data_IF_922552422236
#
_entry.id   IF_922552422236
#
_cell.length_a   1.000
_cell.length_b   1.000
_cell.length_c   1.000
_cell.angle_alpha   90.00
_cell.angle_beta   90.00
_cell.angle_gamma   90.00
#
_symmetry.space_group_name_H-M   'P 1'
#
loop_
_entity.id
_entity.type
_entity.pdbx_description
1 polymer ?
#
# COMPACT_ATOMS: atom_id res chain seq x y z
N UNK A 1 -17.81 23.70 -0.67
CA UNK A 1 -16.72 23.19 0.38
C UNK A 1 -15.77 24.45 -0.17
N UNK A 2 -14.95 24.99 0.47
CA UNK A 2 -13.94 26.23 0.35
C UNK A 2 -12.13 25.23 0.67
N UNK A 3 -12.54 24.36 0.96
CA UNK A 3 -11.36 23.66 1.14
C UNK A 3 -10.34 22.46 0.21
N UNK A 4 -9.54 21.53 -0.24
CA UNK A 4 -9.56 20.58 -0.87
C UNK A 4 -10.55 19.03 0.27
N UNK A 5 -10.18 18.48 -1.07
CA UNK A 5 -11.29 17.30 -0.93
C UNK A 5 -10.25 15.66 0.21
N UNK A 6 -10.49 15.27 0.65
CA UNK A 6 -9.76 14.04 1.21
C UNK A 6 -10.55 12.55 1.04
N UNK A 7 -9.86 11.77 0.84
CA UNK A 7 -8.54 11.53 0.18
C UNK A 7 -8.19 11.83 -0.99
N UNK A 8 -6.74 12.06 -0.70
CA UNK A 8 -6.08 12.35 -2.13
C UNK A 8 -5.80 11.48 -2.92
N UNK A 9 -5.44 10.47 -2.25
CA UNK A 9 -5.91 9.11 -3.01
C UNK A 9 -6.80 7.93 -2.33
N UNK A 10 -7.89 8.21 -3.12
CA UNK A 10 -8.80 7.06 -2.77
C UNK A 10 -8.54 5.28 -2.96
N UNK A 11 -9.40 4.77 -2.46
CA UNK A 11 -9.50 3.15 -2.78
C UNK A 11 -7.91 2.64 -1.95
N UNK A 12 -7.67 1.44 -2.34
CA UNK A 12 -6.31 0.62 -1.74
C UNK A 12 -4.88 1.87 -1.48
N UNK A 13 -4.61 2.71 -0.91
CA UNK A 13 -3.46 3.88 -1.12
C UNK A 13 -2.86 3.50 0.48
N UNK A 14 -2.75 2.63 0.82
CA UNK A 14 -2.11 2.86 2.27
C UNK A 14 -0.61 3.33 2.37
N UNK A 15 0.39 3.15 3.66
CA UNK A 15 1.21 3.33 4.16
C UNK A 15 2.18 4.96 2.87
N UNK A 16 1.30 5.91 3.11
CA UNK A 16 1.88 7.28 2.18
C UNK A 16 3.45 7.60 2.60
N UNK A 17 4.09 7.87 1.92
CA UNK A 17 5.62 8.47 1.94
C UNK A 17 5.21 9.42 1.15
N UNK A 18 6.05 10.15 0.96
CA UNK A 18 6.30 11.42 0.32
C UNK A 18 7.19 12.09 0.21
N UNK A 19 7.64 13.25 -1.17
CA UNK A 19 8.76 13.73 -1.11
C UNK A 19 8.87 14.89 -2.34
N UNK A 20 9.24 16.29 -1.82
CA UNK A 20 9.13 17.35 -2.59
C UNK A 20 10.30 17.74 -3.78
N UNK A 21 10.57 17.82 -5.13
CA UNK A 21 11.93 17.88 -5.48
C UNK A 21 11.43 19.08 -6.55
N UNK A 22 12.03 19.72 -6.63
CA UNK A 22 11.80 20.87 -7.71
C UNK A 22 10.45 21.27 -7.52
N UNK A 23 9.98 21.16 -8.55
CA UNK A 23 8.34 21.53 -8.70
C UNK A 23 7.37 20.87 -8.61
N UNK A 24 7.60 19.37 -8.16
CA UNK A 24 7.37 18.41 -8.00
C UNK A 24 6.80 17.48 -6.51
N UNK A 25 5.75 17.32 -6.46
CA UNK A 25 5.82 15.98 -4.96
C UNK A 25 5.84 14.51 -5.41
N UNK A 26 6.70 13.76 -5.18
CA UNK A 26 5.94 12.31 -5.37
C UNK A 26 5.83 11.48 -4.00
N UNK A 27 4.79 10.50 -4.08
CA UNK A 27 4.57 9.94 -3.27
C UNK A 27 4.01 8.15 -3.54
N UNK A 28 4.35 7.47 -2.73
CA UNK A 28 4.51 5.93 -2.89
C UNK A 28 3.70 5.15 -1.95
N UNK A 29 2.89 4.55 -2.25
CA UNK A 29 2.27 3.61 -1.50
C UNK A 29 2.30 2.20 -1.50
N UNK A 30 1.95 1.25 -0.55
CA UNK A 30 2.27 -0.11 -0.21
C UNK A 30 1.09 -0.89 -1.47
N UNK A 31 1.70 -1.92 -1.55
CA UNK A 31 0.80 -3.00 -2.66
C UNK A 31 0.54 -4.35 -2.49
N UNK A 32 1.30 -4.79 -1.27
CA UNK A 32 0.51 -6.43 -0.54
C UNK A 32 1.05 -7.22 -2.03
N UNK A 33 0.33 -8.05 -1.92
CA UNK A 33 0.20 -9.15 -2.80
C UNK A 33 -0.05 -8.50 -4.10
N UNK A 34 0.04 -7.15 -5.07
CA UNK A 34 -0.63 -6.90 -6.23
C UNK A 34 0.76 -6.63 -6.97
N UNK A 35 1.28 -7.38 -8.06
CA UNK A 35 2.13 -6.73 -8.81
C UNK A 35 1.43 -5.80 -10.06
N UNK A 36 2.50 -5.21 -10.90
CA UNK A 36 3.83 -4.60 -10.23
C UNK A 36 3.66 -3.50 -9.01
N UNK A 37 4.65 -3.32 -8.14
CA UNK A 37 4.40 -3.55 -6.74
C UNK A 37 4.89 -1.88 -6.24
N UNK A 38 4.43 -0.92 -5.49
CA UNK A 38 4.94 0.62 -5.04
C UNK A 38 4.40 1.51 -6.47
N UNK A 39 3.24 1.85 -6.46
CA UNK A 39 3.12 2.85 -7.56
C UNK A 39 3.54 4.00 -7.06
N UNK A 40 4.19 5.46 -7.97
CA UNK A 40 4.54 6.00 -7.79
C UNK A 40 3.56 7.29 -8.16
N UNK A 41 3.14 8.27 -7.48
CA UNK A 41 2.44 9.29 -8.30
C UNK A 41 3.70 10.77 -8.05
N UNK A 42 2.98 11.07 -8.95
CA UNK A 42 3.45 12.75 -9.01
C UNK A 42 2.23 13.61 -8.77
N UNK A 43 2.36 15.27 -8.02
CA UNK A 43 2.17 16.05 -7.89
C UNK A 43 2.30 17.58 -8.25
N UNK A 44 1.83 18.35 -8.33
CA UNK A 44 2.43 20.17 -8.32
C UNK A 44 2.00 20.73 -7.24
N UNK A 45 0.19 20.18 -7.09
CA UNK A 45 -0.10 20.76 -5.86
C UNK A 45 -1.05 20.14 -4.61
N UNK A 46 -0.23 18.76 -4.28
CA UNK A 46 -0.56 17.55 -3.24
C UNK A 46 -1.82 17.46 -3.45
N UNK A 47 -2.78 17.45 -4.42
CA UNK A 47 -4.19 17.44 -4.66
C UNK A 47 -4.40 16.32 -5.68
N UNK A 48 -3.97 17.10 -6.91
CA UNK A 48 -4.17 16.27 -7.93
C UNK A 48 -2.99 15.36 -7.39
N UNK A 49 -3.34 13.95 -7.98
CA UNK A 49 -2.26 12.81 -8.16
C UNK A 49 -2.07 12.17 -9.13
N UNK A 50 -0.74 11.90 -10.43
CA UNK A 50 -1.30 11.03 -11.35
C UNK A 50 0.01 9.77 -11.12
N UNK A 51 -0.51 8.57 -11.63
CA UNK A 51 0.37 7.51 -11.58
C UNK A 51 1.51 7.68 -12.65
N UNK A 52 2.57 7.59 -12.26
CA UNK A 52 3.81 7.68 -13.61
C UNK A 52 4.52 6.73 -13.48
N UNK A 53 4.50 5.54 -12.75
CA UNK A 53 4.85 3.74 -12.88
C UNK A 53 4.90 3.35 -11.79
N UNK A 54 5.30 2.47 -11.35
CA UNK A 54 5.57 1.11 -9.98
C UNK A 54 7.35 1.09 -10.12
N UNK A 55 7.88 1.14 -8.66
CA UNK A 55 9.16 1.02 -8.17
C UNK A 55 9.54 -0.65 -8.43
N UNK A 56 9.00 -1.59 -8.64
CA UNK A 56 8.87 -3.22 -8.31
C UNK A 56 8.26 -3.64 -9.80
N UNK A 57 8.55 -3.08 -10.59
CA UNK A 57 8.07 -4.12 -12.01
C UNK A 57 8.51 -5.14 -12.97
N UNK A 58 9.58 -5.35 -12.42
CA UNK A 58 10.10 -7.09 -12.73
C UNK A 58 10.28 -7.96 -11.65
N UNK A 59 9.65 -8.89 -12.19
CA UNK A 59 10.52 -10.35 -11.48
C UNK A 59 11.58 -10.84 -10.67
N UNK A 60 12.61 -10.15 -11.22
CA UNK A 60 14.07 -9.87 -10.46
C UNK A 60 14.19 -8.97 -9.50
N UNK A 61 12.71 -8.25 -9.23
CA UNK A 61 12.72 -6.78 -8.07
C UNK A 61 11.53 -7.83 -7.41
N UNK A 62 10.80 -8.50 -7.33
CA UNK A 62 9.98 -8.51 -6.89
C UNK A 62 9.25 -10.18 -7.60
N UNK A 63 9.35 -11.33 -6.65
CA UNK A 63 8.46 -12.80 -6.80
C UNK A 63 7.87 -13.09 -5.70
N UNK A 64 6.40 -12.89 -5.58
CA UNK A 64 5.19 -13.19 -4.76
C UNK A 64 4.52 -13.89 -5.34
N UNK A 65 4.94 -15.22 -6.17
CA UNK A 65 4.12 -16.06 -7.11
C UNK A 65 3.22 -16.77 -6.22
N UNK A 66 3.53 -16.97 -4.53
CA UNK A 66 2.21 -17.66 -3.79
C UNK A 66 2.31 -16.90 -2.23
N UNK A 67 2.59 -15.61 -2.72
CA UNK A 67 2.28 -15.10 -1.18
C UNK A 67 0.91 -15.03 -0.75
N UNK A 68 0.83 -15.58 0.47
CA UNK A 68 -0.67 -15.03 1.36
C UNK A 68 -1.58 -13.78 0.77
N UNK A 69 -2.85 -13.72 0.50
CA UNK A 69 -3.90 -12.95 0.84
C UNK A 69 -3.32 -11.45 1.66
N UNK A 70 -3.07 -10.38 1.49
CA UNK A 70 -3.02 -9.11 2.32
C UNK A 70 -1.41 -9.62 2.80
N UNK A 71 -0.62 -10.46 2.51
CA UNK A 71 0.94 -10.46 2.43
C UNK A 71 1.54 -10.07 1.05
N UNK A 72 2.61 -9.71 1.12
CA UNK A 72 3.88 -9.26 -0.15
C UNK A 72 4.38 -7.66 0.37
N UNK A 73 3.85 -6.91 -0.49
CA UNK A 73 4.93 -5.63 0.22
C UNK A 73 3.95 -4.80 0.60
N UNK A 74 4.59 -4.77 2.20
CA UNK A 74 4.21 -3.70 2.91
C UNK A 74 4.72 -1.82 2.65
N UNK A 75 4.81 -1.47 3.85
CA UNK A 75 4.98 0.17 3.65
C UNK A 75 6.22 0.38 2.85
N UNK A 76 6.58 1.18 2.05
CA UNK A 76 7.68 1.52 1.51
C UNK A 76 7.10 2.97 1.87
N UNK A 77 9.30 3.18 1.44
CA UNK A 77 9.59 4.83 1.69
C UNK A 77 10.79 5.12 0.62
N UNK A 78 10.15 6.65 0.07
CA UNK A 78 10.92 7.03 -1.05
C UNK A 78 11.24 8.23 -0.34
N UNK A 79 12.64 8.14 -0.77
CA UNK A 79 13.82 9.22 -0.35
C UNK A 79 14.82 9.81 -1.64
N UNK A 80 14.99 10.91 -1.47
CA UNK A 80 15.92 11.57 -2.84
C UNK A 80 16.85 11.62 -1.84
N UNK A 81 18.18 11.18 -2.45
CA UNK A 81 19.69 11.59 -1.88
C UNK A 81 20.13 12.16 -2.60
N UNK A 82 20.64 13.49 -2.00
CA UNK A 82 21.06 15.16 -3.20
C UNK A 82 22.49 14.83 -3.29
N UNK A 83 23.21 14.19 -2.48
CA UNK A 83 24.74 14.05 -2.59
C UNK A 83 24.77 13.13 -3.67
N UNK A 84 24.04 11.55 -3.94
CA UNK A 84 23.99 10.77 -4.91
C UNK A 84 23.30 11.16 -5.95
N UNK A 85 22.60 12.46 -6.09
CA UNK A 85 21.15 12.54 -6.80
C UNK A 85 20.83 11.77 -7.60
N UNK A 86 20.45 10.63 -6.30
CA UNK A 86 19.21 9.48 -6.51
C UNK A 86 18.50 9.12 -6.07
N UNK A 87 17.44 8.40 -6.49
CA UNK A 87 16.02 8.45 -5.51
C UNK A 87 16.52 6.60 -5.10
N UNK A 88 15.67 6.59 -4.04
CA UNK A 88 15.40 4.88 -3.11
C UNK A 88 14.46 4.85 -3.02
N UNK A 89 14.18 3.76 -3.13
CA UNK A 89 12.26 3.56 -2.67
C UNK A 89 13.08 1.55 -1.95
N UNK A 90 12.81 2.17 -0.40
CA UNK A 90 12.97 0.69 0.53
C UNK A 90 11.59 -0.10 0.76
N UNK A 91 11.71 -0.99 1.26
CA UNK A 91 10.14 -2.15 2.02
C UNK A 91 10.64 -3.23 1.48
N UNK A 92 9.53 -4.16 2.97
CA UNK A 92 10.19 -5.39 2.88
C UNK A 92 8.41 -6.48 2.25
N UNK A 93 9.46 -7.81 1.71
CA UNK A 93 8.22 -8.41 1.49
C UNK A 93 7.73 -9.77 2.37
N UNK A 94 6.30 -10.02 2.73
CA UNK A 94 6.29 -10.43 3.35
C UNK A 94 5.68 -11.66 2.82
N UNK A 95 5.68 -13.28 2.91
CA UNK A 95 5.33 -14.02 2.06
C UNK A 95 4.21 -14.83 2.73
N UNK A 96 4.27 -14.48 4.21
CA UNK A 96 2.89 -15.23 5.22
C UNK A 96 2.69 -14.45 6.00
N UNK A 97 1.61 -14.40 6.45
CA UNK A 97 1.10 -13.75 7.79
C UNK A 97 1.24 -14.39 8.95
N UNK A 98 1.92 -13.42 9.91
CA UNK A 98 1.87 -14.13 11.57
C UNK A 98 1.07 -14.90 11.83
N UNK A 99 1.00 -16.10 12.04
CA UNK A 99 -0.27 -17.11 12.61
C UNK A 99 0.45 -17.75 13.92
N UNK A 100 -0.39 -17.01 14.44
CA UNK A 100 -0.65 -17.66 16.33
C UNK A 100 -0.52 -18.73 16.73
N UNK A 101 0.04 -20.23 15.65
CA UNK A 101 0.05 -21.28 15.96
C UNK A 101 1.55 -21.66 15.86
N UNK A 102 1.42 -22.29 17.50
CA UNK A 102 3.10 -22.86 18.53
C UNK A 102 3.92 -23.10 17.68
N UNK A 103 3.74 -23.53 16.15
CA UNK A 103 4.79 -23.79 14.96
C UNK A 103 4.91 -24.07 13.99
N UNK A 104 4.22 -22.72 13.44
CA UNK A 104 4.34 -22.37 11.71
C UNK A 104 4.30 -20.86 11.80
N UNK A 105 5.41 -20.48 13.11
CA UNK A 105 5.45 -18.93 12.93
C UNK A 105 6.33 -18.38 11.35
N UNK A 106 6.13 -17.21 10.85
CA UNK A 106 6.82 -17.27 8.95
C UNK A 106 7.87 -16.30 9.89
N UNK A 107 9.16 -16.56 9.16
CA UNK A 107 10.31 -15.82 9.25
C UNK A 107 10.22 -14.55 9.11
N UNK A 108 10.70 -13.48 10.51
CA UNK A 108 10.57 -12.06 9.94
C UNK A 108 10.61 -11.69 8.40
N UNK A 109 10.55 -10.54 7.49
CA UNK A 109 10.53 -10.50 5.99
C UNK A 109 11.79 -9.86 6.04
N UNK A 110 12.37 -9.98 5.23
CA UNK A 110 13.56 -9.16 5.24
C UNK A 110 13.64 -7.99 4.12
N UNK A 111 13.44 -6.68 4.90
CA UNK A 111 14.25 -5.66 4.17
C UNK A 111 14.73 -5.33 3.25
N UNK A 112 14.71 -4.19 1.67
CA UNK A 112 15.58 -4.44 0.73
C UNK A 112 15.30 -3.13 0.26
N UNK A 113 15.89 -2.16 -0.59
CA UNK A 113 16.10 -0.91 -1.71
C UNK A 113 16.00 -1.29 -3.05
N UNK A 114 15.52 -0.49 -3.79
CA UNK A 114 16.25 -0.32 -4.96
C UNK A 114 16.31 1.17 -5.59
N UNK A 115 16.69 1.80 -6.60
CA UNK A 115 17.06 2.73 -6.75
C UNK A 115 17.12 2.71 -7.92
N UNK A 116 16.83 4.61 -8.73
CA UNK A 116 17.06 4.93 -10.05
C UNK A 116 17.35 6.66 -9.85
N UNK A 117 18.12 7.11 -10.95
CA UNK A 117 18.35 8.29 -11.24
C UNK A 117 17.23 9.03 -12.00
N UNK A 118 16.17 8.29 -12.57
CA UNK A 118 15.10 8.76 -13.06
C UNK A 118 13.71 8.13 -12.86
N UNK A 119 13.07 8.99 -11.68
CA UNK A 119 11.94 8.17 -11.54
C UNK A 119 10.48 8.67 -12.24
N UNK A 120 10.99 9.31 -13.22
CA UNK A 120 9.86 8.78 -14.72
C UNK A 120 9.61 8.17 -15.76
N UNK A 121 11.23 7.37 -15.62
CA UNK A 121 10.95 5.84 -15.86
C UNK A 121 11.13 4.59 -15.08
N UNK A 122 10.11 4.17 -15.40
CA UNK A 122 9.86 2.79 -14.01
C UNK A 122 10.92 1.24 -14.53
N UNK A 123 11.78 1.62 -15.41
CA UNK A 123 12.16 0.54 -16.41
C UNK A 123 13.95 1.17 -15.75
N UNK A 124 14.16 1.80 -15.05
CA UNK A 124 15.15 2.49 -14.57
C UNK A 124 15.68 1.93 -13.01
N UNK A 125 14.61 1.49 -12.79
CA UNK A 125 14.56 1.24 -10.85
C UNK A 125 15.75 -0.20 -10.85
N UNK A 126 16.63 -0.16 -9.71
CA UNK A 126 17.39 -1.21 -9.55
C UNK A 126 17.08 -3.01 -9.78
N UNK A 127 17.98 -3.62 -9.40
CA UNK A 127 17.70 -5.00 -8.92
C UNK A 127 18.04 -4.98 -7.06
N UNK A 128 16.84 -5.59 -6.50
CA UNK A 128 17.26 -5.07 -4.53
C UNK A 128 18.39 -5.15 -4.49
N UNK A 129 18.88 -4.59 -3.36
CA UNK A 129 20.03 -4.70 -2.51
C UNK A 129 19.37 -4.83 -1.19
N UNK A 130 19.61 -6.27 -0.10
CA UNK A 130 19.13 -6.59 0.70
C UNK A 130 19.87 -6.22 2.08
N UNK A 131 18.87 -5.80 2.55
CA UNK A 131 19.43 -5.36 4.84
C UNK A 131 19.95 -6.37 5.02
N UNK A 132 20.77 -6.03 5.93
CA UNK A 132 21.18 -7.35 7.19
C UNK A 132 20.45 -7.54 8.05
N UNK A 133 18.75 -6.70 8.04
CA UNK A 133 18.24 -6.69 9.74
C UNK A 133 16.64 -7.23 9.04
N UNK A 134 16.04 -8.14 9.58
CA UNK A 134 14.78 -8.49 9.38
C UNK A 134 13.68 -7.40 9.84
N UNK A 135 12.66 -7.30 9.58
CA UNK A 135 11.84 -6.20 9.86
C UNK A 135 10.98 -5.65 8.75
N UNK A 136 10.06 -4.56 9.26
CA UNK A 136 9.04 -3.80 8.06
C UNK A 136 8.98 -3.01 8.46
N UNK A 137 8.72 -2.10 7.54
CA UNK A 137 8.71 -0.35 7.45
C UNK A 137 10.56 0.10 7.96
N UNK A 138 10.67 -0.38 6.57
CA UNK A 138 12.05 0.69 6.36
C UNK A 138 12.33 2.18 6.00
N UNK A 139 13.35 2.35 6.55
CA UNK A 139 12.94 4.12 6.00
C UNK A 139 14.67 4.71 5.79
N UNK A 140 15.37 5.01 5.26
CA UNK A 140 16.97 5.78 5.15
C UNK A 140 16.99 7.17 5.13
N UNK A 141 17.36 7.35 6.33
CA UNK A 141 17.82 8.41 6.31
C UNK A 141 19.20 9.16 6.03
N UNK A 142 19.47 10.35 5.32
CA UNK A 142 21.11 10.93 4.88
C UNK A 142 21.02 12.12 5.92
N UNK A 143 22.14 11.78 6.30
CA UNK A 143 22.63 12.90 7.27
C UNK A 143 23.42 13.70 6.07
N UNK A 144 23.75 15.03 7.13
CA UNK A 144 24.60 16.18 6.62
C UNK A 144 26.08 15.46 6.79
N UNK A 145 26.30 14.71 7.63
CA UNK A 145 27.85 14.16 7.68
C UNK A 145 28.01 13.02 6.56
N UNK A 146 26.91 13.19 5.98
CA UNK A 146 27.07 11.34 4.50
C UNK A 146 27.01 10.52 5.37
N UNK A 147 26.67 9.81 6.48
CA UNK A 147 26.23 8.87 6.68
C UNK A 147 25.03 8.66 6.54
N UNK A 148 24.21 7.40 6.25
CA UNK A 148 23.51 6.53 5.94
C UNK A 148 22.81 6.21 7.24
N UNK A 149 21.51 6.33 7.35
CA UNK A 149 20.74 5.30 8.95
C UNK A 149 19.26 4.89 8.06
N UNK A 150 19.51 3.73 8.81
CA UNK A 150 18.03 2.96 8.56
C UNK A 150 17.70 2.48 9.69
N UNK A 151 16.53 3.05 9.75
CA UNK A 151 15.22 2.40 10.56
C UNK A 151 14.72 1.84 10.07
N UNK A 152 13.78 1.19 10.96
CA UNK A 152 12.70 -0.04 10.83
C UNK A 152 12.15 -0.42 12.29
N UNK A 153 11.04 -1.37 11.35
CA UNK A 153 10.37 -2.18 13.09
C UNK A 153 10.54 -3.58 13.09
N UNK A 154 10.42 -4.03 14.22
CA UNK A 154 10.79 -5.28 14.91
C UNK A 154 10.84 -5.67 16.01
N UNK A 155 10.55 -6.84 16.23
CA UNK A 155 10.42 -7.35 17.66
C UNK A 155 11.06 -7.06 18.38
N UNK A 156 11.41 -7.34 19.86
CA UNK A 156 12.54 -7.39 20.98
C UNK A 156 13.14 -8.75 20.80
N UNK A 157 14.58 -8.79 20.44
CA UNK A 157 14.79 -10.19 21.07
C UNK A 157 14.28 -11.09 22.16
N UNK A 158 14.27 -12.34 22.07
CA UNK A 158 13.77 -12.67 23.43
C UNK A 158 12.43 -12.44 24.34
N UNK A 159 11.70 -11.22 23.36
CA UNK A 159 10.40 -11.03 23.80
C UNK A 159 9.52 -12.31 24.29
N UNK A 160 8.94 -12.05 25.30
CA UNK A 160 7.55 -13.19 24.75
C UNK A 160 6.54 -12.79 24.79
N UNK A 161 6.12 -12.43 23.71
CA UNK A 161 4.48 -11.56 23.47
C UNK A 161 3.55 -11.88 24.26
N UNK A 162 2.94 -10.73 25.27
CA UNK A 162 1.47 -11.45 25.75
C UNK A 162 0.32 -11.93 24.76
N UNK A 163 -0.57 -12.77 25.21
CA UNK A 163 -1.72 -13.46 24.45
C UNK A 163 -2.11 -12.42 23.86
N UNK A 164 -2.70 -12.41 22.43
CA UNK A 164 -3.72 -11.23 22.43
C UNK A 164 -2.54 -9.78 21.60
N UNK A 165 -1.31 -9.66 22.05
CA UNK A 165 -0.94 -8.30 21.55
C UNK A 165 0.29 -8.74 20.69
N UNK A 166 0.65 -7.73 19.35
CA UNK A 166 1.74 -7.83 18.64
C UNK A 166 2.59 -6.77 19.52
N UNK A 167 3.89 -6.94 19.34
CA UNK A 167 5.18 -6.04 19.86
C UNK A 167 5.89 -5.49 18.62
N UNK A 168 5.70 -4.60 17.93
CA UNK A 168 6.53 -4.17 17.14
C UNK A 168 7.25 -2.69 17.97
N UNK A 169 9.14 -2.86 17.52
CA UNK A 169 9.31 -1.61 18.39
C UNK A 169 10.47 -0.92 17.00
N UNK A 170 10.90 0.14 17.29
CA UNK A 170 11.49 1.00 16.37
C UNK A 170 13.02 0.42 16.55
N UNK A 171 14.47 0.30 15.50
CA UNK A 171 15.43 0.26 15.73
C UNK A 171 16.02 1.01 14.15
N UNK A 172 17.29 1.51 14.87
CA UNK A 172 18.10 2.22 13.66
C UNK A 172 19.51 1.99 13.84
N UNK A 173 20.44 1.57 12.50
CA UNK A 173 21.63 1.57 12.61
C UNK A 173 22.06 2.04 11.16
N UNK A 174 23.46 2.45 11.35
CA UNK A 174 24.20 3.05 10.02
C UNK A 174 24.25 1.79 8.91
N UNK A 175 24.20 2.06 7.77
CA UNK A 175 24.45 1.20 6.38
C UNK A 175 25.42 1.25 5.64
N UNK A 176 25.96 0.54 4.62
CA UNK A 176 26.67 0.82 3.60
C UNK A 176 25.38 0.53 2.30
N UNK A 177 25.25 1.36 1.91
CA UNK A 177 24.45 1.83 0.61
C UNK A 177 24.62 1.36 -0.51
N UNK A 178 25.78 0.21 -0.67
CA UNK A 178 26.68 0.01 -1.90
C UNK A 178 26.47 -1.62 -1.70
N UNK A 179 26.53 -2.01 -0.14
CA UNK A 179 26.45 -3.61 0.15
C UNK A 179 24.86 -3.84 0.29
N UNK A 180 23.92 -2.59 1.52
CA UNK A 180 23.14 -2.54 2.41
C UNK A 180 23.45 -3.36 3.76
N UNK A 181 24.83 -3.44 4.02
CA UNK A 181 25.27 -4.19 4.77
C UNK A 181 25.66 -3.13 6.52
N UNK A 182 24.86 -3.67 7.54
CA UNK A 182 25.53 -2.54 8.62
C UNK A 182 26.48 -2.15 8.98
N UNK A 183 26.48 -1.14 9.60
CA UNK A 183 27.52 -0.47 9.88
C UNK A 183 27.80 -0.52 11.34
N UNK A 184 27.81 -1.18 12.31
CA UNK A 184 28.14 -1.38 13.88
C UNK A 184 26.70 -2.08 14.32
N UNK A 185 26.12 -2.08 15.29
CA UNK A 185 25.22 -2.50 16.17
C UNK A 185 23.82 -1.83 15.62
N UNK A 186 22.47 -2.03 15.62
CA UNK A 186 21.80 -1.42 15.97
C UNK A 186 21.01 -1.35 17.28
N UNK A 187 20.26 -0.05 17.29
CA UNK A 187 20.05 0.11 19.18
C UNK A 187 18.36 0.80 18.82
N UNK A 188 17.79 0.08 19.09
CA UNK A 188 16.33 0.73 20.11
C UNK A 188 16.29 1.74 20.15
N UNK A 189 15.08 2.27 19.60
CA UNK A 189 15.06 4.11 19.82
C UNK A 189 13.58 4.00 19.75
N UNK A 190 12.78 3.60 19.86
CA UNK A 190 11.45 3.57 20.09
C UNK A 190 10.58 2.38 20.29
N UNK A 191 9.64 2.36 21.69
CA UNK A 191 9.15 1.68 22.11
C UNK A 191 7.76 1.61 21.98
N UNK A 192 6.03 1.48 22.02
CA UNK A 192 5.08 2.24 22.42
C UNK A 192 5.08 2.40 23.39
N UNK A 193 4.61 3.75 24.08
CA UNK A 193 4.28 3.96 25.85
C UNK A 193 2.98 3.92 25.53
N UNK A 194 2.61 3.86 24.63
CA UNK A 194 0.34 4.18 24.51
C UNK A 194 -0.36 2.92 24.41
N UNK A 195 -1.61 2.94 24.59
CA UNK A 195 -2.65 1.80 24.25
C UNK A 195 -2.12 0.49 24.95
N UNK A 196 -3.17 -0.20 24.94
CA UNK A 196 -2.77 -1.53 24.98
C UNK A 196 -2.10 -2.58 24.04
N UNK A 197 -1.82 -2.25 22.75
CA UNK A 197 -1.10 -3.15 21.70
C UNK A 197 0.21 -2.23 21.65
N UNK A 198 1.22 -3.25 21.60
CA UNK A 198 2.63 -2.62 21.70
C UNK A 198 3.27 -2.70 20.43
N UNK A 199 2.82 -1.51 19.76
CA UNK A 199 3.40 -1.50 18.38
C UNK A 199 3.91 -0.28 18.06
N UNK A 200 4.95 0.01 18.53
CA UNK A 200 5.49 1.13 17.44
C UNK A 200 6.07 0.67 16.33
N UNK A 201 5.88 1.47 14.75
CA UNK A 201 6.55 1.11 13.54
C UNK A 201 6.43 2.47 12.92
N UNK A 202 6.18 2.35 11.39
CA UNK A 202 6.63 3.31 10.42
C UNK A 202 7.64 4.52 10.47
N UNK A 203 9.01 4.06 11.20
CA UNK A 203 9.39 5.08 11.18
C UNK A 203 9.83 5.91 10.38
N UNK A 204 9.84 7.40 10.68
CA UNK A 204 10.57 8.46 9.85
C UNK A 204 11.71 8.90 10.80
N UNK A 205 12.59 9.31 9.85
CA UNK A 205 13.85 10.62 10.61
C UNK A 205 14.27 11.38 9.74
N UNK A 206 13.79 12.53 9.92
CA UNK A 206 14.11 14.13 9.50
C UNK A 206 14.91 14.87 9.95
N UNK A 207 15.36 16.22 9.72
CA UNK A 207 16.46 16.95 10.47
C UNK A 207 15.47 18.34 10.23
N UNK A 208 15.34 19.09 10.94
CA UNK A 208 14.84 20.62 10.70
C UNK A 208 15.82 21.11 11.74
N UNK A 209 16.24 22.83 11.41
CA UNK A 209 16.88 23.49 12.18
C UNK A 209 17.66 22.73 12.85
N UNK A 210 19.00 21.64 12.41
CA UNK A 210 19.76 20.90 13.12
C UNK A 210 19.42 19.71 14.16
N UNK A 211 18.07 20.26 14.71
CA UNK A 211 17.21 18.87 15.75
C UNK A 211 16.59 17.89 14.61
N UNK A 212 17.05 16.86 15.25
CA UNK A 212 16.27 15.46 14.61
C UNK A 212 15.17 15.05 15.14
N UNK A 213 14.12 14.67 13.99
CA UNK A 213 13.16 14.24 14.73
C UNK A 213 12.54 13.09 14.14
N UNK A 214 11.88 12.25 15.31
CA UNK A 214 11.80 10.71 14.42
C UNK A 214 9.90 10.60 15.02
N UNK A 215 9.72 10.42 13.96
CA UNK A 215 8.03 9.94 13.69
C UNK A 215 7.66 8.49 13.83
N UNK A 216 6.70 8.07 14.40
CA UNK A 216 6.15 6.56 14.13
C UNK A 216 4.53 6.37 14.33
N UNK A 217 4.50 5.19 13.77
CA UNK A 217 2.49 5.23 13.98
C UNK A 217 2.72 4.10 15.23
N UNK A 218 1.57 3.86 16.25
CA UNK A 218 1.47 3.29 17.38
C UNK A 218 0.31 2.62 17.24
N UNK A 219 -0.03 2.18 18.23
CA UNK A 219 -1.37 1.05 18.77
C UNK A 219 -2.02 0.17 17.43
N UNK A 220 -1.01 0.17 15.88
CA UNK A 220 -1.29 -0.71 15.07
C UNK A 220 -2.55 -0.20 14.19
N UNK A 221 -2.46 -0.57 12.63
CA UNK A 221 -3.32 -0.02 11.86
C UNK A 221 -4.85 0.07 12.20
N UNK A 222 -5.29 -0.23 13.21
CA UNK A 222 -6.79 -1.01 13.31
C UNK A 222 -7.12 0.34 14.24
N UNK A 223 -8.26 0.77 15.04
CA UNK A 223 -8.75 1.45 15.73
C UNK A 223 -7.75 2.72 17.15
N UNK A 224 -6.94 2.06 17.66
CA UNK A 224 -5.93 2.85 18.32
C UNK A 224 -4.79 2.86 17.25
N UNK A 225 -4.88 3.72 16.45
CA UNK A 225 -3.85 3.57 15.16
C UNK A 225 -3.60 5.68 15.27
N UNK A 226 -2.53 5.75 15.52
CA UNK A 226 -1.87 6.74 15.65
C UNK A 226 -0.89 7.38 15.06
N UNK A 227 -0.23 8.55 15.39
CA UNK A 227 1.65 8.97 14.89
C UNK A 227 1.71 9.65 15.81
N UNK A 228 3.42 9.59 16.65
CA UNK A 228 3.57 9.90 17.55
C UNK A 228 5.26 10.69 16.74
N UNK A 229 5.78 11.80 17.54
CA UNK A 229 7.31 12.29 17.47
C UNK A 229 8.09 12.33 19.00
N UNK A 230 9.09 12.39 18.17
CA UNK A 230 10.25 12.46 19.19
C UNK A 230 11.51 13.29 18.29
N UNK A 231 11.87 13.85 19.27
CA UNK A 231 13.30 14.54 18.92
C UNK A 231 14.41 14.37 19.26
N UNK A 232 15.81 14.64 18.79
CA UNK A 232 16.95 14.77 19.18
C UNK A 232 17.88 15.67 18.97
N UNK A 233 18.49 16.30 19.92
CA UNK A 233 20.07 17.23 19.55
C UNK A 233 21.10 16.39 18.99
N UNK A 234 21.41 14.95 19.16
CA UNK A 234 22.71 14.59 19.10
C UNK A 234 23.09 13.31 18.07
N UNK A 235 21.39 13.28 17.62
CA UNK A 235 21.44 12.17 16.26
C UNK A 235 20.33 11.35 16.22
N UNK A 236 20.65 10.64 15.27
CA UNK A 236 20.12 9.51 14.46
C UNK A 236 19.47 8.39 15.56
N UNK A 237 20.45 8.03 16.27
CA UNK A 237 20.31 7.40 17.60
C UNK A 237 19.93 7.74 18.91
N UNK A 238 19.48 8.94 18.94
CA UNK A 238 18.84 9.53 20.35
C UNK A 238 20.17 10.08 21.41
N UNK A 239 19.65 10.13 22.51
CA UNK A 239 18.39 9.88 23.12
C UNK A 239 17.15 10.46 22.53
N UNK A 240 15.94 9.98 22.17
CA UNK A 240 14.85 11.06 22.25
C UNK A 240 13.90 11.30 23.36
N UNK A 241 13.64 12.70 23.09
CA UNK A 241 12.58 13.20 23.94
C UNK A 241 11.45 13.08 23.14
N UNK A 242 10.61 12.58 23.69
CA UNK A 242 9.15 12.34 23.69
C UNK A 242 8.31 13.87 23.00
N UNK A 243 7.97 14.06 22.30
CA UNK A 243 6.77 15.40 22.08
C UNK A 243 5.51 15.79 23.09
N UNK A 244 5.16 17.04 23.55
CA UNK A 244 4.64 17.55 24.62
C UNK A 244 2.79 16.26 24.46
N UNK A 245 2.94 16.27 25.63
CA UNK A 245 0.99 15.38 25.45
C UNK A 245 0.11 16.30 25.09
N UNK A 246 -1.42 16.24 24.50
CA UNK A 246 -2.00 16.94 24.63
C UNK A 246 -1.87 18.42 23.67
N UNK A 247 -0.56 18.55 23.43
CA UNK A 247 -0.08 20.12 22.20
C UNK A 247 0.68 19.35 21.24
N UNK A 248 1.38 18.39 20.98
CA UNK A 248 1.92 18.04 20.42
C UNK A 248 1.60 16.14 20.18
N UNK A 249 1.48 15.56 21.27
CA UNK A 249 1.25 13.87 20.97
C UNK A 249 0.12 13.45 21.28
N UNK A 250 -0.98 12.53 20.63
CA UNK A 250 -0.42 12.01 19.27
C UNK A 250 -0.83 13.30 18.43
N UNK A 251 0.28 13.15 17.16
CA UNK A 251 0.40 14.22 16.05
C UNK A 251 -1.01 14.13 15.52
N UNK A 252 -1.55 12.66 15.54
CA UNK A 252 -2.59 12.37 14.79
C UNK A 252 -3.67 11.54 15.14
N UNK A 253 -4.71 11.15 15.95
CA UNK A 253 -5.97 10.33 16.03
C UNK A 253 -7.10 10.41 16.02
N UNK A 254 -7.80 9.64 15.48
CA UNK A 254 -8.83 10.28 14.92
C UNK A 254 -10.14 9.31 16.21
N UNK A 255 -9.62 8.46 16.35
CA UNK A 255 -10.44 7.31 17.32
C UNK A 255 -11.56 6.85 16.66
N UNK A 256 -12.92 6.80 16.98
CA UNK A 256 -13.98 6.34 16.93
C UNK A 256 -15.09 7.71 15.70
N UNK A 257 -14.32 7.84 15.05
CA UNK A 257 -14.99 8.90 14.31
C UNK A 257 -15.31 8.26 13.24
N UNK A 258 -17.02 8.46 12.85
CA UNK A 258 -17.27 7.58 11.98
C UNK A 258 -17.30 8.41 9.96
N UNK A 259 -16.31 9.17 10.22
CA UNK A 259 -15.87 9.60 8.84
C UNK A 259 -14.80 9.67 8.32
N UNK A 260 -13.72 9.67 9.21
CA UNK A 260 -12.79 9.24 8.94
C UNK A 260 -12.09 8.14 10.55
N UNK A 261 -11.79 7.02 10.33
CA UNK A 261 -10.74 6.52 11.38
C UNK A 261 -9.27 6.17 11.16
N UNK A 262 -8.53 5.44 11.87
CA UNK A 262 -7.57 4.75 11.69
C UNK A 262 -6.05 5.80 11.05
N UNK A 263 -6.53 7.03 11.39
CA UNK A 263 -5.13 7.55 10.95
C UNK A 263 -3.91 7.49 11.73
N UNK A 264 -2.84 7.43 11.14
CA UNK A 264 -1.40 7.07 10.96
C UNK A 264 -0.77 6.63 9.76
N UNK A 265 1.06 6.13 10.31
CA UNK A 265 1.67 5.64 8.90
C UNK A 265 1.50 7.11 8.37
N UNK A 266 2.43 8.38 9.07
CA UNK A 266 2.41 9.49 8.59
C UNK A 266 3.83 9.57 7.96
N UNK A 267 3.61 10.28 6.63
CA UNK A 267 5.35 11.13 6.65
C UNK A 267 5.57 12.43 6.36
N UNK A 268 5.93 13.60 6.62
CA UNK A 268 6.18 14.89 6.48
C UNK A 268 6.86 15.48 5.07
N UNK A 269 6.01 16.32 4.69
CA UNK A 269 7.01 17.42 3.74
C UNK A 269 7.06 18.63 3.75
N UNK A 270 7.95 19.03 3.53
CA UNK A 270 8.30 20.65 3.77
C UNK A 270 8.15 21.18 2.34
N UNK A 271 6.86 22.04 1.70
CA UNK A 271 6.24 22.27 0.39
C UNK A 271 7.10 23.19 -0.51
N UNK A 272 7.46 23.47 -1.45
CA UNK A 272 7.46 24.75 -2.45
C UNK A 272 7.73 25.91 -1.93
N UNK A 273 6.91 26.34 -1.35
CA UNK A 273 6.17 27.56 -0.25
C UNK A 273 6.74 27.70 0.80
N UNK A 274 7.82 26.55 1.41
CA UNK A 274 8.17 26.61 2.83
C UNK A 274 6.78 26.04 3.67
N UNK A 275 5.90 25.91 3.61
CA UNK A 275 4.50 25.27 4.13
C UNK A 275 4.88 23.81 3.90
N UNK A 276 5.02 23.24 5.82
CA UNK A 276 4.94 21.79 5.39
C UNK A 276 3.50 21.02 4.95
N UNK A 277 3.20 20.24 5.49
CA UNK A 277 2.36 19.02 4.68
C UNK A 277 2.58 18.08 5.38
N UNK A 278 1.72 16.67 6.33
CA UNK A 278 1.29 15.82 6.15
C UNK A 278 0.58 15.01 5.65
N UNK A 279 0.96 13.49 4.85
CA UNK A 279 0.44 12.97 4.45
C UNK A 279 0.25 11.37 5.17
N UNK A 280 -1.31 10.39 5.74
CA UNK A 280 -1.39 9.72 6.27
C UNK A 280 -2.21 8.67 5.90
N UNK A 281 -2.54 7.50 6.50
CA UNK A 281 -3.22 6.78 6.12
C UNK A 281 -4.70 7.03 6.69
N UNK A 282 -5.55 6.99 6.34
CA UNK A 282 -6.88 6.27 7.25
C UNK A 282 -8.38 5.80 6.30
N UNK A 283 -8.94 5.06 6.83
CA UNK A 283 -10.13 4.72 6.35
C UNK A 283 -11.58 5.39 6.69
N UNK A 284 -12.59 5.63 5.74
CA UNK A 284 -13.63 5.94 5.61
C UNK A 284 -14.33 4.87 6.20
N UNK A 285 -15.26 5.09 6.90
CA UNK A 285 -15.67 3.21 7.59
C UNK A 285 -16.83 3.38 6.99
N UNK A 286 -17.84 1.80 6.52
CA UNK A 286 -19.15 1.88 6.06
C UNK A 286 -19.59 1.01 6.90
N UNK A 287 -19.75 0.30 7.85
CA UNK A 287 -20.06 -0.64 8.96
C UNK A 287 -19.05 -0.98 10.09
N UNK A 288 -19.24 -0.35 11.31
CA UNK A 288 -18.48 -0.37 12.62
C UNK A 288 -16.99 0.50 11.96
N UNK A 289 -15.80 0.05 12.46
CA UNK A 289 -14.98 0.28 11.45
C UNK A 289 -14.44 -0.75 10.34
N UNK A 290 -15.06 -1.05 9.79
CA UNK A 290 -14.87 -1.88 7.78
C UNK A 290 -15.01 -0.88 7.02
N UNK A 291 -14.27 -0.74 6.00
CA UNK A 291 -14.03 0.10 4.79
C UNK A 291 -14.04 -0.97 3.61
N UNK A 292 -14.40 -1.14 2.84
CA UNK A 292 -14.18 -1.84 1.47
C UNK A 292 -13.93 -1.37 0.59
N UNK A 293 -13.38 -0.18 0.48
CA UNK A 293 -12.61 0.41 0.01
C UNK A 293 -10.53 0.69 0.64
N UNK A 294 -10.53 0.06 1.55
CA UNK A 294 -9.48 -0.29 2.02
C UNK A 294 -8.54 0.87 2.75
N UNK A 295 -7.64 1.08 3.25
CA UNK A 295 -6.51 1.79 3.81
C UNK A 295 -6.47 3.14 2.76
N UNK A 296 -6.61 4.47 2.79
CA UNK A 296 -6.54 5.31 1.41
C UNK A 296 -6.08 7.07 2.06
N UNK A 297 -5.14 7.01 1.40
CA UNK A 297 -4.28 8.57 1.72
C UNK A 297 -4.68 10.19 1.55
N UNK A 298 -4.73 10.40 2.54
CA UNK A 298 -5.36 12.02 3.51
C UNK A 298 -3.85 12.51 3.60
N UNK A 299 -4.41 14.15 3.40
CA UNK A 299 -3.82 15.55 3.82
C UNK A 299 -3.75 15.99 4.61
N UNK A 300 -2.99 16.93 5.22
CA UNK A 300 -3.09 17.48 6.25
C UNK A 300 -2.06 19.06 6.33
N UNK A 301 -2.52 20.13 6.54
CA UNK A 301 -1.17 20.40 6.76
C UNK A 301 -0.82 20.54 8.28
N UNK A 302 0.69 21.62 7.73
CA UNK A 302 1.38 21.28 9.28
C UNK A 302 2.07 22.85 9.83
N UNK A 303 1.74 22.83 11.16
CA UNK A 303 2.22 24.40 11.93
C UNK A 303 3.35 23.99 12.58
N UNK A 304 4.89 24.86 12.59
CA UNK A 304 5.64 24.95 13.29
C UNK A 304 5.69 25.62 14.74
N UNK A 305 4.94 24.73 15.58
CA UNK A 305 4.98 26.05 17.01
C UNK A 305 6.04 25.57 18.33
N UNK A 306 7.07 26.30 18.87
CA UNK A 306 8.09 26.05 19.55
C UNK A 306 8.83 25.15 19.51
N UNK A 307 9.14 24.80 18.44
CA UNK A 307 9.88 23.47 17.72
C UNK A 307 9.69 22.21 17.65
N UNK A 308 7.86 22.24 17.50
CA UNK A 308 7.29 21.30 17.34
C UNK A 308 6.39 21.31 15.83
N UNK A 309 6.24 20.00 15.56
CA UNK A 309 5.50 20.74 14.04
C UNK A 309 3.71 19.89 14.69
N UNK A 310 2.85 20.54 14.46
CA UNK A 310 1.37 20.72 14.73
C UNK A 310 0.19 20.47 13.97
N UNK A 311 0.26 19.31 13.25
CA UNK A 311 -0.67 18.66 12.50
C UNK A 311 -2.31 19.28 12.38
N UNK A 312 -2.57 19.60 11.12
CA UNK A 312 -3.98 20.29 11.17
C UNK A 312 -4.11 21.19 12.65
N UNK A 313 -3.61 21.97 12.92
CA UNK A 313 -4.07 22.72 14.32
C UNK A 313 -4.20 22.11 15.47
N UNK A 314 -4.10 21.21 15.42
CA UNK A 314 -4.22 19.72 16.74
C UNK A 314 -5.77 19.07 16.72
N UNK A 315 -6.30 19.51 15.19
CA UNK A 315 -7.63 18.68 14.73
C UNK A 315 -7.52 17.42 14.14
N UNK A 316 -9.02 16.58 14.49
CA UNK A 316 -8.69 15.45 13.60
C UNK A 316 -8.50 15.76 12.35
N UNK A 317 -8.33 14.71 11.54
CA UNK A 317 -8.03 14.86 9.79
C UNK A 317 -9.73 14.44 9.48
N UNK A 318 -10.30 15.65 8.28
CA UNK A 318 -11.42 14.90 8.32
C UNK A 318 -11.52 15.00 6.44
N UNK A 319 -13.04 14.95 5.91
CA UNK A 319 -13.13 14.62 4.75
C UNK A 319 -12.42 16.03 3.73
N UNK A 320 -12.84 17.30 4.37
CA UNK A 320 -12.66 18.41 3.73
C UNK A 320 -11.06 18.87 4.41
N UNK A 321 -9.99 19.11 4.05
CA UNK A 321 -9.32 20.01 4.21
C UNK A 321 -9.71 21.74 4.94
N UNK A 322 -8.72 22.10 5.80
CA UNK A 322 -9.25 23.62 6.39
C UNK A 322 -9.01 24.72 4.88
N UNK A 323 -10.04 25.80 4.96
CA UNK A 323 -10.34 26.65 4.79
C UNK A 323 -8.51 27.69 4.23
N UNK A 324 -8.29 27.75 4.99
CA UNK A 324 -7.22 28.48 5.58
C UNK A 324 -5.54 27.79 5.14
N UNK A 325 -5.41 26.21 4.19
CA UNK A 325 -4.59 25.86 3.49
C UNK A 325 -4.30 26.37 2.68
N UNK A 326 -4.65 27.43 2.10
CA UNK A 326 -3.86 27.88 0.46
C UNK A 326 -4.26 26.69 -0.27
N UNK A 327 -4.99 25.70 -0.03
CA UNK A 327 -5.00 24.90 -1.34
C UNK A 327 -6.81 24.95 -1.02
N UNK A 328 -7.15 24.60 -2.70
CA UNK A 328 -8.49 25.47 -3.21
C UNK A 328 -9.01 24.04 -4.05
N UNK A 329 -9.29 22.92 -3.99
CA UNK A 329 -9.89 21.86 -5.41
C UNK A 329 -11.08 21.20 -4.30
N UNK A 330 -12.19 20.91 -4.94
CA UNK A 330 -13.22 20.35 -4.65
C UNK A 330 -12.68 18.70 -6.09
N UNK A 331 -12.70 17.55 -5.33
CA UNK A 331 -12.64 16.31 -6.28
C UNK A 331 -13.63 16.48 -7.44
N UNK A 332 -12.93 16.17 -8.37
CA UNK A 332 -13.86 15.91 -9.98
C UNK A 332 -14.59 14.81 -9.77
N UNK A 333 -15.25 14.33 -10.04
CA UNK A 333 -16.48 12.93 -10.25
C UNK A 333 -15.20 12.22 -11.10
N UNK A 334 -14.25 10.89 -10.46
CA UNK A 334 -13.68 9.55 -11.55
C UNK A 334 -14.86 9.54 -12.15
N UNK A 335 -14.23 9.18 -13.63
CA UNK A 335 -14.86 8.33 -14.88
C UNK A 335 -13.81 7.98 -15.23
N UNK A 336 -13.56 7.03 -16.21
CA UNK A 336 -12.52 6.55 -16.84
C UNK A 336 -13.21 5.67 -18.19
N UNK A 337 -13.21 5.53 -19.26
CA UNK A 337 -13.41 4.35 -20.28
C UNK A 337 -11.78 4.19 -21.06
N UNK A 338 -11.04 3.06 -20.80
CA UNK A 338 -10.52 2.06 -21.56
C UNK A 338 -10.84 1.27 -22.68
N UNK A 339 -10.02 1.97 -23.87
CA UNK A 339 -10.17 0.81 -25.32
C UNK A 339 -8.91 0.21 -25.34
N UNK A 340 -8.92 -0.85 -24.39
CA UNK A 340 -7.64 -1.57 -24.47
C UNK A 340 -6.55 -1.55 -26.27
N UNK A 341 -6.32 -0.79 -26.54
CA UNK A 341 -5.45 -0.49 -27.72
C UNK A 341 -3.91 -0.98 -27.66
N UNK A 342 -3.23 -1.32 -28.66
CA UNK A 342 -1.74 -1.80 -28.72
C UNK A 342 -0.89 -1.18 -28.04
N UNK A 343 -1.00 0.00 -27.53
CA UNK A 343 -0.13 1.05 -27.52
C UNK A 343 -0.71 1.53 -25.83
N UNK A 344 -1.49 0.90 -24.89
CA UNK A 344 -2.07 1.33 -23.98
C UNK A 344 -0.65 0.75 -22.23
N UNK A 345 -0.11 1.72 -21.95
CA UNK A 345 0.32 1.08 -20.77
C UNK A 345 -0.49 0.52 -19.89
N UNK A 346 -0.53 -0.46 -19.55
CA UNK A 346 -1.88 -0.72 -18.64
C UNK A 346 -1.25 -0.19 -16.62
N UNK A 347 0.03 -0.64 -16.86
CA UNK A 347 0.66 -0.14 -15.36
C UNK A 347 0.53 0.92 -15.18
N UNK A 348 0.82 2.14 -15.41
CA UNK A 348 0.76 3.65 -15.74
C UNK A 348 -0.77 4.01 -15.57
N UNK A 349 -1.56 3.37 -16.09
CA UNK A 349 -3.52 2.82 -15.94
C UNK A 349 -4.06 2.19 -15.07
N UNK A 350 -2.59 2.17 -14.37
CA UNK A 350 -3.26 1.44 -12.35
C UNK A 350 -4.16 -0.21 -12.88
N UNK A 351 -3.39 -0.71 -13.59
CA UNK A 351 -3.67 -2.19 -13.94
C UNK A 351 -2.78 -2.85 -13.08
N UNK A 352 -3.28 -3.66 -12.43
CA UNK A 352 -2.39 -4.73 -11.09
C UNK A 352 -3.06 -6.15 -11.53
N UNK A 353 -2.17 -6.98 -11.54
CA UNK A 353 -2.15 -8.67 -11.63
C UNK A 353 -1.94 -8.64 -9.72
N UNK A 354 -2.90 -9.68 -9.49
CA UNK A 354 -2.79 -10.57 -7.81
C UNK A 354 -1.20 -11.60 -8.55
N UNK A 355 -0.18 -11.21 -7.58
CA UNK A 355 1.24 -11.77 -7.21
C UNK A 355 1.81 -11.58 -8.52
N UNK A 356 2.81 -11.77 -8.66
CA UNK A 356 4.00 -12.27 -9.76
C UNK A 356 3.66 -13.12 -10.81
N UNK A 357 3.19 -12.79 -12.07
CA UNK A 357 3.04 -13.55 -13.27
C UNK A 357 4.44 -14.93 -13.26
N UNK A 358 4.29 -16.10 -13.67
CA UNK A 358 5.11 -16.95 -13.73
C UNK A 358 5.01 -16.73 -15.63
N UNK A 359 4.39 -16.62 -16.33
CA UNK A 359 4.31 -16.36 -17.52
C UNK A 359 3.05 -15.05 -18.15
N UNK A 360 3.20 -14.63 -19.33
CA UNK A 360 2.25 -13.63 -19.66
C UNK A 360 1.35 -14.51 -20.02
N UNK A 361 0.26 -14.11 -19.15
CA UNK A 361 -1.49 -14.18 -19.76
C UNK A 361 -2.03 -13.21 -20.67
N UNK A 362 -1.32 -12.10 -21.02
CA UNK A 362 -2.52 -10.91 -21.29
C UNK A 362 -2.03 -10.62 -22.46
N UNK A 363 -2.51 -9.67 -23.42
CA UNK A 363 -1.95 -9.08 -24.64
C UNK A 363 -2.90 -7.95 -24.58
N UNK A 364 -2.55 -6.80 -25.52
CA UNK A 364 -2.94 -5.91 -26.11
C UNK A 364 -3.15 -6.14 -27.67
N UNK A 365 -3.97 -5.59 -28.58
CA UNK A 365 -4.47 -6.50 -29.69
C UNK A 365 -5.25 -4.97 -30.38
N UNK A 366 -5.59 -4.65 -31.25
CA UNK A 366 -6.42 -4.06 -32.14
C UNK A 366 -7.91 -4.20 -32.13
N UNK A 367 -7.92 -5.70 -31.40
CA UNK A 367 -9.26 -6.24 -30.61
C UNK A 367 -9.80 -6.28 -29.50
N UNK A 368 -8.72 -5.27 -28.52
CA UNK A 368 -8.80 -4.91 -27.11
C UNK A 368 -7.68 -5.91 -26.38
N UNK A 369 -8.27 -6.28 -25.15
CA UNK A 369 -7.61 -7.07 -24.47
C UNK A 369 -7.53 -8.46 -24.42
N UNK A 370 -6.27 -9.38 -24.48
CA UNK A 370 -6.87 -10.72 -24.50
C UNK A 370 -6.39 -11.53 -23.30
N UNK A 371 -7.31 -12.30 -22.72
CA UNK A 371 -6.50 -12.92 -21.41
C UNK A 371 -6.74 -14.22 -21.45
N UNK A 372 -5.62 -14.40 -21.56
CA UNK A 372 -5.15 -16.27 -22.02
C UNK A 372 -6.13 -17.19 -20.19
N UNK A 373 -6.42 -17.71 -20.45
CA UNK A 373 -6.93 -18.75 -18.75
C UNK A 373 -5.22 -19.56 -18.52
N UNK A 374 -5.38 -19.07 -16.99
CA UNK A 374 -4.02 -19.91 -16.31
C UNK A 374 -4.99 -21.27 -16.28
N UNK A 375 -3.99 -22.03 -15.41
CA UNK A 375 -4.25 -23.15 -14.76
C UNK A 375 -5.15 -23.33 -13.48
N UNK A 376 -4.83 -22.10 -12.84
CA UNK A 376 -5.47 -21.79 -11.42
C UNK A 376 -6.38 -21.19 -11.56
N UNK A 377 -7.58 -21.07 -10.37
CA UNK A 377 -9.09 -21.22 -10.15
C UNK A 377 -8.24 -19.86 -8.77
N UNK A 378 -9.65 -18.76 -8.84
CA UNK A 378 -9.23 -17.57 -8.07
C UNK A 378 -8.91 -18.05 -6.31
N UNK A 379 -9.24 -18.80 -5.91
CA UNK A 379 -9.40 -19.61 -4.20
C UNK A 379 -7.66 -19.82 -3.87
N UNK A 380 -6.91 -20.14 -5.02
CA UNK A 380 -5.18 -20.68 -5.06
C UNK A 380 -4.14 -19.64 -4.66
N UNK A 381 -3.93 -19.84 -3.94
CA UNK A 381 -2.29 -18.89 -3.36
C UNK A 381 -1.05 -19.23 -4.88
N UNK A 382 -1.98 -18.45 -5.93
CA UNK A 382 -1.01 -18.79 -7.13
C UNK A 382 -1.45 -17.08 -7.83
N UNK A 383 -0.33 -16.88 -9.14
CA UNK A 383 -0.46 -15.86 -9.89
C UNK A 383 -1.69 -16.48 -10.84
N UNK A 384 -2.69 -16.26 -10.53
CA UNK A 384 -3.98 -16.45 -11.04
C UNK A 384 -3.67 -15.47 -12.50
N UNK A 385 -4.37 -15.64 -13.20
CA UNK A 385 -5.09 -15.16 -14.81
C UNK A 385 -6.00 -13.56 -14.37
N UNK A 386 -5.62 -12.65 -14.02
CA UNK A 386 -6.39 -11.86 -13.58
C UNK A 386 -5.74 -9.91 -13.80
N UNK A 387 -6.68 -9.14 -14.21
CA UNK A 387 -6.30 -8.23 -14.19
C UNK A 387 -7.38 -7.29 -13.39
N UNK A 388 -6.84 -6.61 -12.24
CA UNK A 388 -7.51 -5.44 -11.29
C UNK A 388 -7.26 -3.94 -11.57
N UNK A 389 -8.53 -3.05 -10.80
CA UNK A 389 -7.93 -1.75 -10.60
C UNK A 389 -8.62 -1.54 -9.45
N UNK A 390 -8.32 -0.64 -8.72
CA UNK A 390 -8.31 -0.26 -7.77
C UNK A 390 -9.95 0.22 -7.41
N UNK A 391 -11.19 -0.34 -6.56
CA UNK A 391 -12.33 0.76 -6.12
C UNK A 391 -11.73 1.93 -5.87
N UNK A 392 -12.22 2.97 -6.03
CA UNK A 392 -12.43 3.75 -5.39
C UNK A 392 -13.32 5.21 -5.06
N UNK A 393 -14.54 4.52 -4.99
CA UNK A 393 -15.60 5.61 -4.57
C UNK A 393 -16.50 4.20 -4.06
N UNK A 394 -17.33 4.20 -3.32
CA UNK A 394 -18.33 3.96 -2.33
C UNK A 394 -19.50 2.82 -3.49
N UNK A 395 -20.06 3.67 -4.22
CA UNK A 395 -21.11 4.22 -5.76
C UNK A 395 -20.49 4.26 -6.72
N UNK A 396 -20.57 3.41 -7.83
CA UNK A 396 -19.87 3.41 -8.88
C UNK A 396 -20.61 2.38 -9.66
N UNK A 397 -20.73 2.56 -11.25
CA UNK A 397 -21.13 1.48 -12.26
C UNK A 397 -20.00 1.31 -13.22
N UNK A 398 -19.63 0.41 -13.38
CA UNK A 398 -19.02 -0.17 -14.44
C UNK A 398 -19.49 -1.33 -15.45
N UNK A 399 -19.15 -0.97 -16.82
CA UNK A 399 -19.72 -2.05 -17.90
C UNK A 399 -18.35 -2.36 -18.44
N UNK A 400 -18.41 -3.92 -19.09
CA UNK A 400 -17.52 -4.56 -19.42
C UNK A 400 -18.04 -5.43 -20.46
N UNK A 401 -17.51 -5.19 -22.01
CA UNK A 401 -17.84 -6.12 -23.22
C UNK A 401 -17.09 -7.24 -22.90
N UNK A 402 -17.09 -8.53 -23.28
CA UNK A 402 -16.12 -9.29 -23.25
C UNK A 402 -16.96 -10.63 -24.21
N UNK A 403 -16.09 -11.70 -24.56
CA UNK A 403 -16.26 -12.40 -25.57
C UNK A 403 -15.79 -13.54 -24.95
N UNK A 404 -16.02 -15.03 -25.00
CA UNK A 404 -15.40 -16.14 -24.21
C UNK A 404 -16.42 -17.24 -24.93
N UNK A 405 -15.28 -17.76 -25.74
CA UNK A 405 -16.31 -19.30 -26.16
C UNK A 405 -15.40 -20.46 -25.58
N UNK A 406 -16.26 -20.90 -24.50
CA UNK A 406 -15.15 -22.08 -23.62
C UNK A 406 -15.48 -23.64 -24.64
N UNK A 407 -14.18 -23.95 -24.57
CA UNK A 407 -14.49 -25.66 -25.41
C UNK A 407 -14.02 -26.75 -24.65
N UNK A 408 -13.75 -26.00 -23.67
CA UNK A 408 -13.47 -27.31 -22.58
C UNK A 408 -14.26 -27.05 -21.09
N UNK A 409 -15.04 -28.01 -20.48
CA UNK A 409 -15.55 -28.04 -18.88
C UNK A 409 -14.62 -27.89 -18.13
N UNK A 410 -14.59 -26.33 -17.12
CA UNK A 410 -14.23 -25.93 -16.52
C UNK A 410 -12.90 -24.56 -16.78
N UNK A 411 -13.31 -24.76 -18.06
CA UNK A 411 -12.86 -23.26 -18.66
C UNK A 411 -13.47 -22.12 -18.49
N UNK A 412 -13.25 -21.22 -17.64
CA UNK A 412 -14.39 -19.64 -17.36
C UNK A 412 -13.14 -18.73 -17.11
N UNK A 413 -14.13 -17.41 -17.71
CA UNK A 413 -13.83 -16.92 -17.95
C UNK A 413 -14.96 -15.34 -17.47
N UNK A 414 -14.83 -13.95 -16.86
CA UNK A 414 -15.73 -13.45 -16.11
C UNK A 414 -14.80 -12.02 -15.85
N UNK A 415 -15.81 -11.27 -14.83
CA UNK A 415 -15.98 -9.93 -14.29
C UNK A 415 -16.11 -10.21 -12.44
N UNK A 416 -14.72 -9.79 -11.61
CA UNK A 416 -15.19 -10.14 -10.60
C UNK A 416 -15.01 -8.78 -9.90
N UNK A 417 -15.69 -8.34 -8.36
CA UNK A 417 -15.44 -7.51 -7.38
C UNK A 417 -14.59 -8.44 -6.47
N UNK A 418 -13.44 -8.07 -6.37
CA UNK A 418 -12.26 -8.96 -5.39
C UNK A 418 -11.71 -7.84 -4.01
N UNK A 419 -11.79 -8.74 -3.36
CA UNK A 419 -11.41 -8.43 -1.99
C UNK A 419 -10.38 -9.11 -1.63
N UNK A 420 -10.61 -11.02 -1.95
CA UNK A 420 -9.18 -11.63 -1.40
C UNK A 420 -10.00 -13.08 -2.01
N UNK A 421 -9.45 -14.41 -1.83
CA UNK A 421 -9.72 -15.31 -2.34
C UNK A 421 -10.98 -16.13 -1.88
N UNK A 422 -10.95 -15.35 -0.52
CA UNK A 422 -12.21 -15.78 0.49
C UNK A 422 -13.54 -14.57 0.23
N UNK A 423 -13.31 -13.53 -0.59
CA UNK A 423 -14.32 -12.55 -0.22
C UNK A 423 -14.22 -12.04 -1.97
N UNK A 424 -15.22 -12.39 -2.60
CA UNK A 424 -15.01 -11.58 -3.82
C UNK A 424 -16.25 -12.21 -4.70
N UNK A 425 -17.33 -11.42 -5.48
CA UNK A 425 -18.34 -11.88 -6.35
C UNK A 425 -18.25 -11.69 -7.70
N UNK A 426 -18.32 -12.75 -8.49
CA UNK A 426 -17.95 -12.79 -10.09
C UNK A 426 -19.21 -13.28 -10.85
N UNK A 427 -19.57 -12.81 -12.02
CA UNK A 427 -20.65 -13.09 -12.91
C UNK A 427 -19.49 -13.48 -14.19
N UNK A 428 -19.95 -15.14 -14.64
CA UNK A 428 -18.99 -15.40 -15.56
C UNK A 428 -19.45 -16.58 -16.56
N UNK A 429 -18.73 -16.72 -17.92
CA UNK A 429 -19.16 -17.74 -18.66
C UNK A 429 -17.98 -18.96 -18.31
N UNK A 430 -18.73 -20.35 -17.83
CA UNK A 430 -18.22 -20.81 -18.20
C UNK A 430 -18.54 -22.56 -18.95
N UNK A 431 -17.46 -23.27 -19.37
CA UNK A 431 -17.61 -24.38 -20.12
C UNK A 431 -18.07 -25.53 -18.99
N UNK A 432 -19.33 -26.44 -19.41
CA UNK A 432 -19.68 -27.51 -18.60
C UNK A 432 -20.28 -28.37 -19.82
N UNK A 433 -19.73 -29.96 -19.29
CA UNK A 433 -20.12 -31.10 -19.84
C UNK A 433 -22.13 -31.26 -20.45
N UNK A 434 -22.36 -31.69 -21.55
CA UNK A 434 -23.81 -31.61 -22.09
C UNK A 434 -24.26 -32.40 -21.07
N UNK A 435 -25.55 -32.27 -20.90
CA UNK A 435 -26.69 -32.48 -19.75
C UNK A 435 -27.13 -34.18 -20.38
N UNK A 436 -28.01 -34.49 -20.32
CA UNK A 436 -28.25 -35.93 -20.48
C UNK A 436 -29.41 -35.44 -22.32
N UNK A 437 -29.66 -34.37 -22.16
CA UNK A 437 -30.02 -33.88 -23.80
C UNK A 437 -29.60 -33.23 -24.61
N UNK A 438 -28.11 -33.34 -24.86
CA UNK A 438 -27.07 -33.68 -25.89
C UNK A 438 -26.29 -34.99 -26.39
N UNK A 439 -26.29 -34.81 -27.27
CA UNK A 439 -25.78 -36.16 -28.34
C UNK A 439 -24.11 -35.55 -27.44
N UNK A 440 -23.83 -37.23 -26.89
CA UNK A 440 -22.36 -37.39 -26.63
C UNK A 440 -21.41 -36.85 -27.43
N UNK A 441 -20.49 -35.82 -26.72
CA UNK A 441 -19.56 -35.14 -27.43
C UNK A 441 -19.74 -33.71 -27.56
N UNK A 442 -21.28 -33.14 -27.05
CA UNK A 442 -21.07 -31.75 -26.99
C UNK A 442 -21.10 -31.15 -25.71
N UNK A 443 -20.27 -30.05 -25.74
CA UNK A 443 -19.60 -28.74 -24.51
C UNK A 443 -20.84 -27.84 -25.03
N UNK A 444 -21.48 -27.50 -23.62
CA UNK A 444 -21.80 -25.84 -23.78
C UNK A 444 -21.48 -25.05 -22.84
N UNK A 445 -22.00 -23.95 -22.53
CA UNK A 445 -21.62 -22.74 -22.17
C UNK A 445 -23.02 -22.29 -20.55
N UNK A 446 -22.41 -22.34 -19.39
CA UNK A 446 -23.55 -21.86 -18.60
C UNK A 446 -22.77 -20.06 -17.69
N UNK A 447 -23.76 -19.34 -17.24
CA UNK A 447 -23.29 -17.94 -16.59
C UNK A 447 -23.49 -18.25 -15.29
N UNK A 448 -22.15 -18.13 -14.88
CA UNK A 448 -22.37 -18.48 -13.05
C UNK A 448 -21.84 -17.41 -12.45
N UNK A 449 -22.77 -17.34 -11.60
CA UNK A 449 -22.79 -16.06 -10.75
C UNK A 449 -22.08 -16.74 -9.29
N UNK A 450 -21.06 -15.89 -8.56
CA UNK A 450 -20.05 -16.16 -7.17
C UNK A 450 -20.74 -15.21 -6.00
N UNK A 451 -21.34 -15.45 -5.13
CA UNK A 451 -21.19 -14.58 -3.88
C UNK A 451 -20.41 -15.13 -2.66
N UNK A 452 -19.79 -14.48 -1.42
CA UNK A 452 -19.18 -14.85 -0.66
C UNK A 452 -20.60 -15.76 0.14
N UNK A 453 -20.59 -16.83 1.51
CA UNK A 453 -21.17 -16.67 2.06
C UNK A 453 -21.32 -16.23 3.41
N UNK A 454 -22.41 -16.38 3.88
CA UNK A 454 -22.73 -15.24 5.25
C UNK A 454 -21.70 -15.78 6.10
N UNK A 455 -21.07 -16.85 6.18
CA UNK A 455 -20.42 -17.49 6.81
C UNK A 455 -19.73 -18.54 6.34
N UNK A 456 -18.23 -18.63 6.71
CA UNK A 456 -16.97 -19.60 6.56
C UNK A 456 -16.36 -19.21 5.13
N UNK A 457 -15.88 -19.78 4.89
CA UNK A 457 -14.64 -19.38 3.63
C UNK A 457 -15.46 -20.11 2.67
N UNK A 458 -16.57 -20.19 2.08
CA UNK A 458 -17.15 -21.17 0.79
C UNK A 458 -17.99 -19.84 0.42
N UNK A 459 -18.30 -20.26 -1.27
CA UNK A 459 -19.27 -19.61 -1.79
C UNK A 459 -20.88 -19.77 -2.15
N UNK A 460 -21.71 -19.20 -1.79
CA UNK A 460 -23.05 -19.46 -2.87
C UNK A 460 -22.95 -19.43 -4.66
N UNK A 461 -23.17 -20.22 -5.39
CA UNK A 461 -23.22 -20.61 -6.70
C UNK A 461 -24.50 -20.26 -7.47
N UNK A 462 -24.93 -19.67 -8.20
CA UNK A 462 -26.04 -19.22 -9.10
C UNK A 462 -25.55 -19.92 -10.50
N UNK A 463 -26.61 -20.58 -10.90
CA UNK A 463 -25.87 -21.31 -12.48
C UNK A 463 -27.58 -20.72 -13.33
N UNK A 464 -27.51 -20.16 -14.73
CA UNK A 464 -28.27 -19.95 -15.61
C UNK A 464 -27.54 -20.92 -17.17
N UNK A 465 -28.56 -21.39 -17.31
CA UNK A 465 -28.02 -21.87 -18.84
C UNK A 465 -28.17 -21.18 -19.67
N UNK A 466 -27.32 -21.61 -20.77
CA UNK A 466 -27.16 -20.61 -21.73
C UNK A 466 -27.50 -21.65 -23.18
N UNK A 467 -28.94 -21.47 -23.28
CA UNK A 467 -29.08 -22.55 -24.85
C UNK A 467 -28.49 -21.91 -26.08
N UNK A 468 -27.32 -22.59 -26.34
CA UNK A 468 -26.41 -22.92 -27.84
C UNK A 468 -26.48 -21.59 -28.83
N UNK A 469 -25.16 -21.71 -29.34
CA UNK A 469 -25.46 -20.72 -30.33
C UNK A 469 -26.10 -21.14 -31.65
#
# INVERSE_FOLDING_TARGET
>A
MTGFSNPILPGFNPDPTIVCRGDNYFLATSTFEYFPGVPIYTSIDLVDWQLIGHALNRRSQLDMRTAEAAAGIYAPTLRYNERRERWYMTTACVFKNAKKADHDSPPPPRGFYVWTDNIWDETKWSDPVYYDVAGIDQDLFFDDDGKVWLSWATTIPDHIDQPGHFSLTVWTVQIDLDTGDNIGQPKLIRQNTTFGNRVAEGPHIFKKDGVYYLITAEGGTEIEHSEWICRSTDGPRGPWEVGPQSTVNPMVYNGLDYDVMQTGHMDMVEGKDGQWWAVCLAVRPQRGILSHLGRETFLAPVEWKDGWPVVNAGRKIGLTGPEDSGLRRIRNQQSWKTKFNKDLDLYKNGWYHCRTPIKPYHGLSSAGLILKCGQYALQHDEAVSMLLKKQTAFVGTWHIEFEFEPTWPGEEAGVTVWWSKWAHCSVSIRGKRGTACWPEGQYGAELVFRKPKEEGNDFEVGRLLHCGY
#
